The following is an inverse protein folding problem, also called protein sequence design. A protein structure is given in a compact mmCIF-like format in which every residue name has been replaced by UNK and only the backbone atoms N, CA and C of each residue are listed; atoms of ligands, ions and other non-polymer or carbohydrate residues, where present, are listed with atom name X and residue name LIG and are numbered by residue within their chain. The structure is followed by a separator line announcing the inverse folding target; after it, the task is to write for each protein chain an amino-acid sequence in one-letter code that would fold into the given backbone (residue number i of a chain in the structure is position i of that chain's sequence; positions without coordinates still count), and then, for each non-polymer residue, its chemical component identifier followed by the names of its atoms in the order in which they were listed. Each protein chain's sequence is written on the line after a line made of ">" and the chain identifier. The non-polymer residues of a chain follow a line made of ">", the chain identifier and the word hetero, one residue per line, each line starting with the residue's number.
data_IF_129875771928
#
_entry.id   IF_129875771928
#
_cell.length_a   1.000
_cell.length_b   1.000
_cell.length_c   1.000
_cell.angle_alpha   90.00
_cell.angle_beta   90.00
_cell.angle_gamma   90.00
#
_symmetry.space_group_name_H-M   'P 1'
#
loop_
_entity.id
_entity.type
_entity.pdbx_description
1 polymer ?
#
# COMPACT_ATOMS: atom_id res chain seq x y z
N UNK A 1 -17.19 4.36 13.99
CA UNK A 1 -16.45 5.42 13.48
C UNK A 1 -16.73 6.28 13.06
N UNK A 2 -18.22 6.67 12.52
CA UNK A 2 -19.18 7.31 11.89
C UNK A 2 -19.35 8.65 13.33
N UNK A 3 -19.56 8.44 14.48
CA UNK A 3 -19.68 9.31 15.77
C UNK A 3 -18.11 10.00 16.01
N UNK A 4 -16.96 9.20 15.63
CA UNK A 4 -15.97 9.74 15.89
C UNK A 4 -15.44 10.69 15.20
N UNK A 5 -15.68 10.14 13.32
CA UNK A 5 -15.54 11.32 12.26
C UNK A 5 -16.52 12.38 12.34
N UNK A 6 -17.86 12.39 12.92
CA UNK A 6 -18.76 13.35 13.18
C UNK A 6 -17.83 14.59 13.80
N UNK A 7 -17.53 14.01 14.95
CA UNK A 7 -16.57 14.78 16.03
C UNK A 7 -15.53 15.88 16.08
N UNK A 8 -14.75 15.38 14.52
CA UNK A 8 -13.39 15.93 13.93
C UNK A 8 -14.43 16.24 12.49
N UNK A 9 -15.42 16.94 12.21
CA UNK A 9 -15.35 17.03 10.60
C UNK A 9 -14.71 18.31 9.80
N UNK A 10 -14.22 18.70 10.83
CA UNK A 10 -13.32 19.51 9.94
C UNK A 10 -11.85 19.56 9.42
N UNK A 11 -11.52 18.68 10.39
CA UNK A 11 -10.03 17.49 9.98
C UNK A 11 -10.16 16.71 9.49
N UNK A 12 -11.12 15.81 9.14
CA UNK A 12 -11.11 14.02 8.95
C UNK A 12 -12.25 14.19 8.13
N UNK A 13 -12.11 13.11 7.18
CA UNK A 13 -13.24 12.97 6.09
C UNK A 13 -13.07 11.58 6.16
N UNK A 14 -14.31 10.72 5.97
CA UNK A 14 -14.20 9.13 5.79
C UNK A 14 -14.66 9.11 4.09
N UNK A 15 -13.93 8.24 3.52
CA UNK A 15 -13.50 7.96 2.34
C UNK A 15 -13.96 6.26 1.95
N UNK A 16 -14.52 5.80 0.90
CA UNK A 16 -13.92 4.69 0.74
C UNK A 16 -12.87 4.69 -0.47
N UNK A 17 -12.00 3.93 -0.18
CA UNK A 17 -10.90 3.37 -0.84
C UNK A 17 -11.12 2.47 -1.89
N UNK A 18 -10.53 3.22 -3.73
CA UNK A 18 -10.56 1.76 -4.84
C UNK A 18 -9.25 1.13 -4.12
N UNK A 19 -9.79 -0.55 -4.54
CA UNK A 19 -8.59 -1.26 -4.32
C UNK A 19 -7.35 -0.92 -4.84
N UNK A 20 -6.29 -1.62 -4.31
CA UNK A 20 -5.08 -1.57 -4.75
C UNK A 20 -4.62 -1.62 -6.13
N UNK A 21 -5.54 -2.64 -6.65
CA UNK A 21 -5.82 -3.28 -7.68
C UNK A 21 -5.82 -2.64 -9.12
N UNK A 22 -6.50 -1.60 -9.04
CA UNK A 22 -6.66 -0.31 -10.04
C UNK A 22 -4.58 0.21 -10.85
N UNK A 23 -4.44 0.35 -9.31
CA UNK A 23 -3.00 0.63 -9.59
C UNK A 23 -2.14 -0.32 -9.63
N UNK A 24 -2.03 -1.17 -9.12
CA UNK A 24 -1.55 -2.54 -9.58
C UNK A 24 -1.28 -3.17 -10.97
N UNK A 25 -2.39 -3.23 -11.79
CA UNK A 25 -2.69 -3.64 -12.95
C UNK A 25 -1.82 -2.38 -13.65
N UNK A 26 -1.76 -1.08 -13.64
CA UNK A 26 -0.82 0.19 -14.39
C UNK A 26 0.23 -0.09 -13.80
N UNK A 27 0.62 -0.92 -12.73
CA UNK A 27 2.27 -1.19 -12.48
C UNK A 27 2.70 -2.31 -12.79
N UNK A 28 1.85 -3.39 -13.29
CA UNK A 28 2.08 -4.59 -13.89
C UNK A 28 3.04 -4.73 -15.04
N UNK A 29 4.14 -4.50 -15.01
CA UNK A 29 5.38 -4.66 -16.55
C UNK A 29 6.53 -5.16 -15.83
N UNK A 30 6.65 -5.88 -16.86
CA UNK A 30 7.40 -7.29 -16.72
C UNK A 30 9.16 -6.70 -16.96
N UNK A 31 9.32 -5.05 -17.33
CA UNK A 31 10.20 -4.65 -17.04
C UNK A 31 10.48 -3.94 -15.80
N UNK A 32 9.95 -3.50 -15.07
CA UNK A 32 9.90 -3.28 -13.96
C UNK A 32 10.10 -4.06 -13.10
N UNK A 33 9.29 -5.22 -12.94
CA UNK A 33 10.07 -6.40 -12.27
C UNK A 33 11.11 -6.41 -12.50
N UNK A 34 11.78 -6.75 -13.72
CA UNK A 34 12.91 -7.41 -13.86
C UNK A 34 14.12 -6.82 -13.66
N UNK A 35 13.68 -4.85 -13.33
CA UNK A 35 14.75 -4.03 -12.56
C UNK A 35 14.68 -4.08 -11.17
N UNK A 36 13.35 -4.34 -10.75
CA UNK A 36 13.05 -4.24 -9.09
C UNK A 36 13.68 -5.66 -8.76
N UNK A 37 13.49 -6.74 -9.23
CA UNK A 37 14.64 -7.83 -8.51
C UNK A 37 16.29 -7.39 -8.61
N UNK A 38 16.57 -7.22 -9.59
CA UNK A 38 18.10 -7.00 -10.14
C UNK A 38 18.55 -6.60 -8.95
N UNK A 39 17.71 -4.72 -8.34
CA UNK A 39 18.21 -4.22 -7.46
C UNK A 39 17.94 -4.72 -6.11
N UNK A 40 16.74 -5.50 -5.78
CA UNK A 40 17.23 -5.90 -5.03
C UNK A 40 17.96 -7.40 -4.57
N UNK A 41 18.38 -8.21 -5.67
CA UNK A 41 19.66 -8.67 -5.57
C UNK A 41 20.50 -8.42 -5.13
N UNK A 42 21.29 -7.18 -5.56
CA UNK A 42 22.33 -6.04 -5.09
C UNK A 42 22.61 -5.92 -3.90
N UNK A 43 21.72 -5.04 -3.21
CA UNK A 43 21.15 -5.24 -2.17
C UNK A 43 21.29 -6.42 -1.17
N UNK A 44 20.95 -7.31 -1.50
CA UNK A 44 20.99 -8.80 -0.72
C UNK A 44 22.23 -8.89 -0.67
N UNK A 45 23.05 -8.51 -2.04
CA UNK A 45 24.32 -9.34 -1.64
C UNK A 45 24.89 -8.15 -1.18
N UNK A 46 24.99 -6.85 -0.96
CA UNK A 46 25.73 -5.78 -0.53
C UNK A 46 25.99 -6.32 0.93
N UNK A 47 24.24 -6.46 1.47
CA UNK A 47 24.17 -6.43 2.99
C UNK A 47 24.40 -7.87 3.72
N UNK A 48 24.64 -8.76 2.65
CA UNK A 48 24.73 -10.51 3.13
C UNK A 48 23.56 -11.05 3.79
N UNK A 49 22.68 -10.36 3.22
CA UNK A 49 21.17 -10.76 4.18
C UNK A 49 20.73 -12.26 3.61
N UNK A 50 20.57 -13.06 4.99
CA UNK A 50 20.64 -14.42 4.93
C UNK A 50 18.83 -15.39 4.41
N UNK A 51 18.74 -15.56 3.89
CA UNK A 51 17.10 -16.31 3.55
C UNK A 51 16.28 -16.00 5.13
N UNK A 52 16.55 -16.63 5.81
CA UNK A 52 15.90 -16.59 6.99
C UNK A 52 15.42 -15.14 7.94
N UNK A 53 16.09 -13.60 7.21
CA UNK A 53 15.66 -12.51 7.44
C UNK A 53 15.17 -11.97 6.70
N UNK A 54 15.16 -12.78 5.38
CA UNK A 54 14.18 -12.44 4.13
C UNK A 54 12.28 -12.63 4.50
N UNK A 55 11.12 -11.80 5.35
CA UNK A 55 10.09 -11.86 5.56
C UNK A 55 9.52 -11.73 4.08
N UNK A 56 8.53 -12.53 3.54
CA UNK A 56 7.77 -12.42 2.72
C UNK A 56 6.92 -11.54 2.90
N UNK A 57 6.02 -10.59 2.47
CA UNK A 57 4.95 -9.75 2.29
C UNK A 57 3.95 -10.30 1.81
N UNK A 58 3.51 -11.37 1.38
CA UNK A 58 2.56 -12.31 1.08
C UNK A 58 1.49 -12.43 1.96
N UNK A 59 1.52 -12.32 3.14
CA UNK A 59 0.31 -13.10 3.74
C UNK A 59 -0.36 -11.51 4.06
N UNK A 60 0.19 -10.30 4.56
CA UNK A 60 -0.40 -9.27 4.93
C UNK A 60 -0.47 -8.44 3.43
N UNK A 61 0.24 -8.44 2.33
CA UNK A 61 0.04 -8.00 1.31
C UNK A 61 -1.52 -8.85 0.96
N UNK A 62 -1.07 -10.37 0.58
CA UNK A 62 -2.39 -10.49 0.26
C UNK A 62 -4.10 -10.07 1.20
N UNK A 63 -3.72 -9.71 2.60
CA UNK A 63 -4.81 -9.57 3.29
C UNK A 63 -5.56 -8.16 2.64
N UNK A 64 -4.08 -6.87 2.28
CA UNK A 64 -4.51 -5.87 1.66
C UNK A 64 -4.79 -5.71 0.27
N UNK A 65 -5.04 -6.76 0.01
CA UNK A 65 -5.25 -6.87 -1.58
C UNK A 65 -7.02 -7.55 -1.76
N UNK A 66 -7.28 -8.20 -0.30
CA UNK A 66 -8.34 -9.06 -0.45
C UNK A 66 -9.11 -7.84 -0.10
N UNK A 67 -8.67 -7.19 1.07
CA UNK A 67 -9.69 -5.72 1.28
C UNK A 67 -9.96 -4.86 0.86
N UNK A 68 -10.17 -5.00 -0.21
CA UNK A 68 -10.47 -4.01 -1.80
C UNK A 68 -11.31 -3.21 -1.71
N UNK A 69 -12.23 -3.00 -0.78
CA UNK A 69 -12.48 -1.98 -0.30
C UNK A 69 -13.12 -1.53 0.84
N UNK A 70 -11.67 -0.76 1.47
CA UNK A 70 -12.17 -0.35 2.92
C UNK A 70 -12.83 1.43 3.29
N UNK A 71 -13.81 2.06 4.19
CA UNK A 71 -13.96 2.98 4.28
C UNK A 71 -12.58 3.57 5.12
N UNK A 72 -12.19 4.45 4.80
CA UNK A 72 -10.80 4.62 5.72
C UNK A 72 -10.84 6.27 5.91
N UNK A 73 -10.33 6.68 6.96
CA UNK A 73 -10.35 8.24 7.33
C UNK A 73 -8.83 8.65 6.74
N UNK A 74 -9.33 10.07 6.44
CA UNK A 74 -8.33 10.92 6.05
C UNK A 74 -8.29 12.61 6.08
N UNK A 75 -7.30 12.66 6.64
CA UNK A 75 -7.21 14.28 6.75
C UNK A 75 -7.92 14.89 5.68
N UNK A 76 -9.03 15.75 6.13
CA UNK A 76 -9.89 16.46 4.96
C UNK A 76 -9.57 17.43 4.56
N UNK A 77 -8.07 18.56 4.48
CA UNK A 77 -7.53 19.45 3.83
C UNK A 77 -6.64 18.89 2.62
N UNK A 78 -5.87 17.59 3.24
CA UNK A 78 -4.92 16.52 2.36
C UNK A 78 -5.80 16.46 1.50
N UNK A 79 -6.79 16.00 1.63
CA UNK A 79 -7.50 15.10 0.23
C UNK A 79 -8.51 15.87 -0.73
N UNK A 80 -8.92 16.73 -0.25
CA UNK A 80 -9.30 17.94 -1.29
C UNK A 80 -8.30 18.68 -1.98
N UNK A 81 -6.89 18.41 -2.00
CA UNK A 81 -6.01 19.08 -2.23
C UNK A 81 -5.26 18.39 -3.44
N UNK A 82 -5.80 16.95 -3.66
CA UNK A 82 -5.25 15.82 -4.04
C UNK A 82 -6.17 15.75 -5.49
#
# INVERSE_FOLDING_TARGET
>A
VDRFVRRNEDSLILRWTAGIDSNRHKADSRTKYKLYFKLLYIQIAKYSIQPQHTYNIDEKGFLLSITSRLKRIFNRPLFKSR
#
